data_IF_413152679736
#
_entry.id   IF_413152679736
#
_cell.length_a   1.000
_cell.length_b   1.000
_cell.length_c   1.000
_cell.angle_alpha   90.00
_cell.angle_beta   90.00
_cell.angle_gamma   90.00
#
_symmetry.space_group_name_H-M   'P 1'
#
loop_
_entity.id
_entity.type
_entity.pdbx_description
1 polymer ?
#
# COMPACT_ATOMS: atom_id res chain seq x y z
N UNK A 1 -5.20 -7.80 15.77
CA UNK A 1 -6.96 -8.10 15.59
C UNK A 1 -6.85 -8.74 14.09
N UNK A 2 -7.72 -9.69 14.43
CA UNK A 2 -8.23 -10.47 12.88
C UNK A 2 -9.16 -9.59 12.65
N UNK A 3 -8.67 -9.52 10.81
CA UNK A 3 -9.75 -9.02 10.44
C UNK A 3 -10.87 -9.57 10.47
N UNK A 4 -11.93 -9.32 10.70
CA UNK A 4 -13.23 -9.88 10.76
C UNK A 4 -13.95 -9.94 8.79
N UNK A 5 -13.73 -10.85 8.20
CA UNK A 5 -14.56 -10.86 7.07
C UNK A 5 -15.84 -10.43 7.54
N UNK A 6 -16.35 -9.02 6.84
CA UNK A 6 -17.51 -8.77 6.84
C UNK A 6 -18.79 -9.51 6.55
N UNK A 7 -19.60 -9.47 7.81
CA UNK A 7 -21.14 -10.47 7.46
C UNK A 7 -22.06 -10.17 6.66
N UNK A 8 -21.90 -10.68 5.61
CA UNK A 8 -23.05 -10.63 4.47
C UNK A 8 -22.01 -10.38 2.61
N UNK A 9 -21.09 -10.57 2.87
CA UNK A 9 -20.02 -10.72 1.49
C UNK A 9 -20.35 -12.09 1.15
N UNK A 10 -20.63 -12.59 0.13
CA UNK A 10 -20.12 -13.48 -0.47
C UNK A 10 -18.57 -13.73 -0.50
N UNK A 11 -17.80 -14.94 -0.01
CA UNK A 11 -16.45 -14.85 -0.26
C UNK A 11 -16.25 -14.35 -1.87
N UNK A 12 -15.31 -13.30 -1.41
CA UNK A 12 -14.88 -12.66 -2.41
C UNK A 12 -14.28 -13.85 -3.61
N UNK A 13 -15.04 -13.99 -4.16
CA UNK A 13 -14.58 -14.92 -5.43
C UNK A 13 -14.04 -14.13 -6.73
N UNK A 14 -12.03 -14.36 -6.48
CA UNK A 14 -11.56 -13.40 -7.40
C UNK A 14 -11.78 -14.41 -8.63
N UNK A 15 -12.39 -12.78 -9.62
CA UNK A 15 -12.66 -13.78 -11.28
C UNK A 15 -11.66 -14.66 -11.73
N UNK A 16 -11.85 -15.94 -11.61
CA UNK A 16 -11.24 -17.05 -11.92
C UNK A 16 -9.81 -17.06 -12.48
N UNK A 17 -8.57 -16.83 -12.07
CA UNK A 17 -7.19 -16.47 -12.87
C UNK A 17 -7.06 -17.70 -14.00
N UNK A 18 -8.26 -17.79 -14.26
CA UNK A 18 -8.28 -19.04 -15.74
C UNK A 18 -9.83 -18.47 -16.36
N UNK A 19 -9.71 -18.12 -17.61
CA UNK A 19 -10.78 -18.02 -18.74
C UNK A 19 -10.56 -16.47 -19.56
N UNK A 20 -11.11 -16.76 -20.80
CA UNK A 20 -11.27 -16.24 -22.15
C UNK A 20 -11.34 -14.45 -21.10
N UNK A 21 -11.62 -13.92 -20.11
CA UNK A 21 -12.10 -12.39 -20.38
C UNK A 21 -10.52 -11.99 -19.28
N UNK A 22 -9.49 -13.00 -18.95
CA UNK A 22 -8.20 -12.72 -18.25
C UNK A 22 -7.73 -11.52 -18.48
N UNK A 23 -7.25 -10.21 -18.32
CA UNK A 23 -6.16 -9.15 -18.89
C UNK A 23 -4.80 -10.03 -18.70
N UNK A 24 -4.29 -10.26 -19.51
CA UNK A 24 -2.97 -10.68 -19.35
C UNK A 24 -2.15 -9.50 -19.07
N UNK A 25 -1.83 -9.47 -17.88
CA UNK A 25 -1.04 -8.14 -16.87
C UNK A 25 0.57 -9.08 -17.35
N UNK A 26 0.83 -9.88 -17.74
CA UNK A 26 2.11 -10.27 -17.34
C UNK A 26 2.92 -10.69 -16.23
N UNK A 27 4.09 -11.11 -16.00
CA UNK A 27 4.46 -12.07 -15.15
C UNK A 27 5.58 -11.32 -14.42
N UNK A 28 5.36 -9.62 -13.90
CA UNK A 28 5.96 -9.10 -13.30
C UNK A 28 5.72 -8.96 -11.73
N UNK A 29 7.08 -8.76 -11.18
CA UNK A 29 7.30 -9.13 -9.54
C UNK A 29 8.11 -8.51 -9.17
N UNK A 30 7.99 -7.65 -7.60
CA UNK A 30 9.07 -7.60 -6.97
C UNK A 30 10.19 -8.24 -6.28
N UNK A 31 11.14 -8.15 -6.49
CA UNK A 31 12.48 -9.00 -6.41
C UNK A 31 11.96 -9.70 -4.67
N UNK A 32 11.74 -8.51 -3.95
CA UNK A 32 11.61 -8.85 -2.11
C UNK A 32 10.66 -8.09 -1.64
N UNK A 33 10.12 -8.48 -0.83
CA UNK A 33 8.81 -8.41 -0.22
C UNK A 33 8.93 -8.69 1.31
N UNK A 34 9.15 -7.61 2.08
CA UNK A 34 9.55 -8.03 3.55
C UNK A 34 8.70 -8.42 4.13
N UNK A 35 8.58 -9.85 4.79
CA UNK A 35 7.66 -10.78 5.61
C UNK A 35 6.49 -11.04 4.92
N UNK A 36 6.71 -11.14 3.48
CA UNK A 36 5.76 -11.73 2.46
C UNK A 36 6.28 -13.28 1.70
N UNK A 37 7.50 -12.78 1.27
CA UNK A 37 8.07 -14.13 0.29
C UNK A 37 8.23 -15.40 1.11
N UNK A 38 8.11 -15.81 2.30
CA UNK A 38 8.04 -16.89 3.15
C UNK A 38 5.69 -17.37 2.84
N UNK A 39 5.66 -16.89 2.77
CA UNK A 39 3.93 -16.91 2.78
C UNK A 39 3.75 -16.85 0.57
N UNK A 40 3.48 -18.05 0.08
CA UNK A 40 3.66 -18.33 -1.26
C UNK A 40 1.62 -17.85 -1.70
N UNK A 41 0.71 -18.02 -1.44
CA UNK A 41 -0.61 -17.57 -1.20
C UNK A 41 -0.43 -16.05 -0.87
N UNK A 42 -0.21 -15.99 -0.16
CA UNK A 42 0.06 -14.02 0.68
C UNK A 42 1.05 -13.58 -1.18
N UNK A 43 1.84 -13.50 -1.48
CA UNK A 43 2.99 -13.22 -1.82
C UNK A 43 2.39 -13.18 -3.53
N UNK A 44 1.68 -14.32 -3.87
CA UNK A 44 0.51 -14.15 -5.32
C UNK A 44 0.04 -13.38 -5.51
N UNK A 45 -1.28 -12.93 -4.17
CA UNK A 45 -1.77 -11.85 -4.23
C UNK A 45 -1.48 -10.70 -4.47
N UNK A 46 -0.08 -10.51 -3.74
CA UNK A 46 0.61 -8.99 -3.95
C UNK A 46 1.11 -8.94 -5.45
N UNK A 47 1.44 -9.72 -5.98
CA UNK A 47 2.02 -9.92 -7.60
C UNK A 47 1.29 -9.43 -7.96
N UNK A 48 -0.43 -9.86 -8.48
CA UNK A 48 -1.22 -9.76 -9.03
C UNK A 48 -1.51 -8.41 -8.66
N UNK A 49 -1.27 -7.83 -7.37
CA UNK A 49 -2.09 -6.23 -6.87
C UNK A 49 -1.29 -5.25 -7.34
N UNK A 50 -0.10 -5.71 -7.29
CA UNK A 50 1.35 -4.71 -7.99
C UNK A 50 1.08 -4.70 -9.63
N UNK A 51 1.19 -5.81 -10.35
CA UNK A 51 0.49 -5.37 -11.92
C UNK A 51 -0.60 -4.74 -11.99
N UNK A 52 -1.78 -5.10 -11.10
CA UNK A 52 -3.41 -4.47 -11.71
C UNK A 52 -3.10 -2.62 -10.83
N UNK A 53 -2.34 -2.62 -10.32
CA UNK A 53 -1.48 -1.25 -9.45
C UNK A 53 -0.70 -0.47 -10.69
N UNK A 54 0.16 -0.74 -10.96
CA UNK A 54 1.05 -0.40 -12.27
C UNK A 54 0.47 -0.46 -13.21
N UNK A 55 -0.78 -1.04 -13.70
CA UNK A 55 -2.19 -0.64 -14.93
C UNK A 55 -3.20 0.33 -14.51
N UNK A 56 -2.99 0.86 -13.33
CA UNK A 56 -4.13 1.62 -12.85
C UNK A 56 -5.52 1.04 -12.55
N UNK A 57 -5.29 -0.06 -12.52
CA UNK A 57 -6.44 -0.81 -11.92
C UNK A 57 -6.77 -0.97 -9.94
N UNK A 58 -6.57 0.33 -9.76
CA UNK A 58 -6.22 0.60 -8.14
C UNK A 58 -7.73 -0.07 -7.60
N UNK A 59 -8.90 -0.24 -8.32
CA UNK A 59 -9.67 -1.35 -7.60
C UNK A 59 -9.51 -2.61 -6.85
N UNK A 60 -9.23 -3.30 -8.28
CA UNK A 60 -8.87 -4.25 -8.17
C UNK A 60 -7.67 -5.08 -7.32
N UNK A 61 -6.58 -3.66 -7.47
CA UNK A 61 -5.24 -3.60 -7.00
C UNK A 61 -5.16 -4.38 -4.95
N UNK A 62 -6.20 -3.08 -4.62
CA UNK A 62 -6.69 -2.86 -3.01
C UNK A 62 -6.95 -3.79 -2.78
N UNK A 63 -8.02 -4.44 -2.99
CA UNK A 63 -8.53 -6.11 -3.20
C UNK A 63 -7.62 -7.21 -3.07
N UNK A 64 -6.88 -7.44 -4.19
CA UNK A 64 -5.73 -8.27 -4.10
C UNK A 64 -3.76 -7.63 -2.81
N UNK A 65 -4.24 -6.54 -2.61
CA UNK A 65 -3.61 -6.52 -1.37
C UNK A 65 -4.10 -6.77 0.55
N UNK A 66 -5.36 -6.35 0.43
CA UNK A 66 -6.24 -6.72 1.18
C UNK A 66 -5.71 -8.19 1.61
N UNK A 67 -6.20 -9.27 0.36
CA UNK A 67 -6.16 -10.51 0.65
C UNK A 67 -4.81 -10.80 1.00
N UNK A 68 -3.77 -10.37 0.31
CA UNK A 68 -2.17 -10.36 0.96
C UNK A 68 -2.05 -9.98 2.21
N UNK A 69 -2.28 -9.03 2.96
CA UNK A 69 -2.59 -9.05 4.30
C UNK A 69 -3.26 -10.14 5.51
N UNK A 70 -4.24 -10.49 4.77
CA UNK A 70 -4.85 -11.86 5.41
C UNK A 70 -4.20 -12.42 5.56
N UNK A 71 -2.90 -13.13 4.96
CA UNK A 71 -2.25 -13.92 4.77
C UNK A 71 -0.92 -13.56 5.23
N UNK A 72 -0.48 -12.68 4.87
CA UNK A 72 0.65 -11.97 5.99
C UNK A 72 0.40 -10.58 6.49
N UNK A 73 -0.09 -10.25 7.23
CA UNK A 73 -0.37 -9.22 8.24
C UNK A 73 0.61 -8.17 8.55
N UNK A 74 2.05 -8.89 8.11
CA UNK A 74 3.52 -8.21 8.71
C UNK A 74 4.24 -7.63 7.64
N UNK A 75 3.33 -7.59 6.62
CA UNK A 75 3.59 -7.08 5.46
C UNK A 75 3.59 -5.82 5.18
N UNK A 76 4.52 -4.89 5.44
CA UNK A 76 3.90 -3.21 5.63
C UNK A 76 3.94 -2.59 4.27
N UNK A 77 4.56 -3.11 3.24
CA UNK A 77 4.16 -2.85 2.02
C UNK A 77 3.16 -2.90 1.05
N UNK A 78 2.65 -3.83 1.47
CA UNK A 78 1.04 -3.92 1.47
C UNK A 78 -0.16 -3.04 1.30
N UNK A 79 -0.04 -2.20 3.08
CA UNK A 79 -0.33 -1.36 3.68
C UNK A 79 -0.33 -0.23 2.91
N UNK A 80 1.14 0.34 2.38
CA UNK A 80 1.35 1.27 1.97
C UNK A 80 0.81 1.25 0.08
N UNK A 81 1.05 0.33 -0.56
CA UNK A 81 0.55 0.23 -2.07
C UNK A 81 -1.32 0.10 -2.09
N UNK A 82 -1.50 -0.50 -0.79
CA UNK A 82 -2.85 -0.41 -0.75
C UNK A 82 -3.45 1.41 -0.45
N UNK A 83 -3.13 2.07 0.36
CA UNK A 83 -2.97 3.29 0.35
C UNK A 83 -3.13 4.16 -1.40
N UNK A 84 -1.64 3.74 -1.42
CA UNK A 84 -1.40 4.08 -3.05
C UNK A 84 -2.64 4.43 -3.67
N UNK A 85 -3.33 3.00 -3.47
CA UNK A 85 -4.66 2.59 -4.46
C UNK A 85 -5.58 3.74 -4.53
N UNK A 86 -5.51 4.28 -3.13
CA UNK A 86 -6.71 4.71 -2.67
C UNK A 86 -6.76 6.27 -2.68
N UNK A 87 -5.04 7.15 -2.48
CA UNK A 87 -4.31 8.33 -2.73
C UNK A 87 -5.35 8.96 -4.09
N UNK A 88 -5.03 10.53 -4.00
CA UNK A 88 -5.47 11.25 -5.23
C UNK A 88 -4.15 11.03 -5.90
N UNK A 89 -4.60 10.60 -7.43
CA UNK A 89 -3.07 10.31 -8.38
C UNK A 89 -3.67 10.76 -9.96
N UNK A 90 -3.13 11.15 -11.04
CA UNK A 90 -3.30 11.95 -12.20
C UNK A 90 -4.32 11.82 -12.61
N UNK A 91 -5.09 10.63 -12.77
CA UNK A 91 -6.39 9.99 -12.91
C UNK A 91 -7.75 10.31 -11.91
N UNK A 92 -7.42 10.64 -10.69
CA UNK A 92 -8.19 11.01 -9.99
C UNK A 92 -8.20 12.08 -8.87
N UNK A 93 -9.33 12.91 -8.60
CA UNK A 93 -8.65 14.06 -8.15
C UNK A 93 -9.49 13.71 -6.48
N UNK A 94 -9.41 12.41 -6.39
CA UNK A 94 -10.01 11.69 -5.07
C UNK A 94 -11.62 12.17 -5.06
N UNK A 95 -12.41 12.71 -5.71
CA UNK A 95 -14.00 12.46 -5.59
C UNK A 95 -14.22 11.61 -5.87
N UNK A 96 -14.11 10.59 -6.33
CA UNK A 96 -14.72 9.53 -7.19
C UNK A 96 -15.38 8.51 -5.85
N UNK A 97 -16.37 7.47 -5.98
CA UNK A 97 -16.73 6.69 -5.16
C UNK A 97 -16.37 5.43 -6.00
N UNK A 98 -15.39 4.88 -5.00
CA UNK A 98 -15.15 3.31 -5.33
C UNK A 98 -15.71 2.13 -4.64
N UNK A 99 -16.56 1.02 -4.79
CA UNK A 99 -17.18 0.78 -3.81
C UNK A 99 -16.06 -0.41 -2.62
N UNK A 100 -14.31 -0.04 -3.11
CA UNK A 100 -13.29 -0.76 -1.99
C UNK A 100 -13.65 0.97 -0.86
N UNK A 101 -14.22 1.93 -0.96
CA UNK A 101 -13.89 2.57 -0.01
C UNK A 101 -15.29 2.85 0.80
N UNK A 102 -16.16 1.79 0.75
CA UNK A 102 -17.34 1.57 1.63
C UNK A 102 -16.77 0.61 2.66
N UNK A 103 -16.94 0.90 3.91
CA UNK A 103 -16.85 0.21 5.27
C UNK A 103 -18.46 -0.32 5.95
N UNK A 104 -18.58 -1.41 5.73
CA UNK A 104 -19.75 -1.48 6.56
C UNK A 104 -19.97 -1.41 8.16
N UNK A 105 -18.69 -1.28 9.16
CA UNK A 105 -18.63 -0.48 10.11
C UNK A 105 -18.87 0.86 10.62
N UNK A 106 -19.18 1.28 9.54
CA UNK A 106 -19.39 2.89 9.56
C UNK A 106 -20.45 3.60 8.98
N UNK A 107 -21.53 2.46 8.34
CA UNK A 107 -23.06 3.30 7.63
C UNK A 107 -23.19 4.05 8.98
N UNK A 108 -23.78 3.58 10.06
CA UNK A 108 -24.10 4.17 11.18
C UNK A 108 -23.33 5.01 11.72
N UNK A 109 -22.14 5.57 11.24
CA UNK A 109 -21.42 6.94 11.74
C UNK A 109 -21.46 8.31 11.19
N UNK A 110 -21.98 9.13 11.39
CA UNK A 110 -22.26 10.50 11.02
C UNK A 110 -20.97 11.17 10.51
N UNK A 111 -19.85 10.51 10.72
CA UNK A 111 -18.41 11.42 10.12
C UNK A 111 -18.38 10.54 8.55
N UNK A 112 -19.87 9.78 7.98
CA UNK A 112 -19.52 9.11 6.44
C UNK A 112 -20.13 10.21 5.55
N UNK A 113 -20.60 11.29 6.09
CA UNK A 113 -20.51 12.94 5.71
C UNK A 113 -19.38 13.54 4.80
N UNK A 114 -18.42 12.66 5.01
CA UNK A 114 -17.32 12.67 5.03
C UNK A 114 -17.14 13.21 3.50
N UNK A 115 -16.77 14.35 3.02
CA UNK A 115 -16.19 14.47 1.63
C UNK A 115 -14.62 13.43 1.81
N UNK A 116 -14.36 12.62 0.91
CA UNK A 116 -13.60 12.43 0.30
C UNK A 116 -13.19 10.27 1.00
N UNK A 117 -14.11 9.45 0.82
CA UNK A 117 -13.65 8.55 1.58
C UNK A 117 -12.49 7.62 1.41
N UNK A 118 -12.10 7.48 -0.25
CA UNK A 118 -10.91 6.90 -0.43
C UNK A 118 -9.66 7.77 0.13
N UNK A 119 -9.76 8.53 0.38
CA UNK A 119 -8.43 9.34 1.14
C UNK A 119 -8.60 9.15 2.69
N UNK A 120 -9.25 8.81 2.98
CA UNK A 120 -9.47 8.51 4.91
C UNK A 120 -8.97 6.63 4.96
N UNK A 121 -9.04 5.62 3.72
CA UNK A 121 -8.70 4.53 3.49
C UNK A 121 -7.36 4.93 2.91
N UNK A 122 -7.11 5.51 2.42
CA UNK A 122 -5.39 5.84 2.27
C UNK A 122 -4.31 6.27 3.51
N UNK A 123 -5.29 7.28 3.97
CA UNK A 123 -4.62 7.46 5.80
C UNK A 123 -4.40 6.26 6.27
N UNK A 124 -5.79 6.01 6.45
CA UNK A 124 -6.04 4.72 7.47
C UNK A 124 -4.60 3.77 7.20
N UNK A 125 -4.47 2.76 5.80
CA UNK A 125 -3.61 2.33 5.62
C UNK A 125 -1.94 2.76 5.79
N UNK A 126 -1.87 4.03 5.04
CA UNK A 126 -0.38 4.28 5.33
C UNK A 126 0.30 4.23 6.80
N UNK A 127 -0.87 4.61 7.68
CA UNK A 127 -0.60 4.60 9.13
C UNK A 127 -0.31 3.77 9.53
N UNK A 128 -0.86 2.49 9.34
CA UNK A 128 -0.70 1.27 9.93
C UNK A 128 0.49 0.89 9.17
N UNK A 129 1.29 0.69 7.90
CA UNK A 129 2.36 0.85 7.45
C UNK A 129 3.31 1.03 8.19
N UNK A 130 3.49 2.75 8.75
CA UNK A 130 4.24 3.36 9.94
C UNK A 130 4.25 2.55 10.99
N UNK A 131 3.05 2.31 11.62
CA UNK A 131 3.19 1.22 12.90
C UNK A 131 3.58 0.21 12.62
N UNK A 132 3.52 -0.47 11.66
CA UNK A 132 4.43 -2.17 11.69
C UNK A 132 5.68 -1.99 11.28
N UNK A 133 6.28 -0.50 10.61
CA UNK A 133 7.43 -0.41 10.46
C UNK A 133 7.80 -0.57 12.17
N UNK A 134 7.54 0.17 13.17
CA UNK A 134 7.52 0.08 14.48
C UNK A 134 7.74 -0.86 14.82
N UNK A 135 6.34 -1.70 15.40
CA UNK A 135 6.59 -2.83 15.71
C UNK A 135 7.61 -3.73 15.36
N UNK A 136 7.46 -4.40 13.77
CA UNK A 136 9.34 -4.96 13.64
C UNK A 136 10.07 -4.74 14.21
N UNK A 137 10.18 -3.60 14.36
CA UNK A 137 11.78 -2.68 14.39
C UNK A 137 11.86 -2.86 16.36
N UNK A 138 10.61 -2.99 16.84
CA UNK A 138 10.71 -3.32 18.25
C UNK A 138 10.55 -4.65 18.73
N UNK A 139 9.96 -5.19 17.81
CA UNK A 139 10.28 -6.85 17.90
C UNK A 139 11.81 -7.23 17.85
N UNK A 140 12.26 -6.88 16.97
CA UNK A 140 14.04 -7.36 16.50
C UNK A 140 14.46 -6.73 17.53
N UNK A 141 14.37 -5.55 17.89
CA UNK A 141 15.06 -4.97 18.86
C UNK A 141 15.29 -5.85 20.34
N UNK A 142 14.15 -6.61 20.82
CA UNK A 142 13.13 -7.24 22.04
C UNK A 142 14.34 -8.68 21.85
N UNK A 143 14.28 -9.21 20.73
CA UNK A 143 14.66 -10.55 20.42
C UNK A 143 16.24 -10.04 20.17
N UNK A 144 16.97 -9.27 20.01
CA UNK A 144 18.75 -9.08 20.28
C UNK A 144 19.07 -9.03 21.24
N UNK A 145 18.28 -8.30 22.05
CA UNK A 145 18.12 -8.77 24.03
C UNK A 145 18.14 -10.20 24.38
N UNK A 146 17.38 -10.95 23.77
CA UNK A 146 17.20 -11.91 24.56
C UNK A 146 18.49 -13.05 24.05
N UNK A 147 18.77 -12.62 22.36
CA UNK A 147 19.58 -13.17 22.22
C UNK A 147 21.41 -13.21 22.64
N UNK A 148 21.45 -12.14 23.32
CA UNK A 148 22.45 -12.11 23.99
C UNK A 148 22.31 -12.95 25.50
N UNK A 149 20.74 -13.40 25.66
CA UNK A 149 20.82 -13.66 27.01
C UNK A 149 20.79 -15.37 27.14
N UNK A 150 20.59 -16.06 25.50
CA UNK A 150 20.09 -17.46 25.50
C UNK A 150 21.46 -17.81 24.77
N UNK A 151 22.18 -19.14 25.10
CA UNK A 151 23.22 -19.84 24.28
C UNK A 151 22.46 -21.08 23.81
N UNK A 152 21.57 -21.73 23.76
CA UNK A 152 21.03 -22.36 23.21
C UNK A 152 20.20 -22.68 21.97
N UNK A 153 20.45 -23.35 20.50
CA UNK A 153 19.81 -22.67 19.59
C UNK A 153 18.15 -23.91 19.67
N UNK A 154 16.93 -22.86 18.99
CA UNK A 154 16.14 -23.24 19.54
C UNK A 154 15.22 -23.10 17.34
N UNK A 155 14.76 -24.93 17.59
CA UNK A 155 15.14 -25.17 16.25
C UNK A 155 13.60 -25.38 15.62
N UNK A 156 12.37 -23.72 15.66
CA UNK A 156 11.16 -24.33 15.58
C UNK A 156 10.64 -23.57 13.98
N UNK A 157 10.16 -24.18 13.02
CA UNK A 157 10.74 -23.97 11.72
C UNK A 157 9.88 -22.83 11.38
N UNK A 158 8.84 -22.20 12.33
CA UNK A 158 8.35 -20.90 11.96
C UNK A 158 8.90 -19.64 11.48
N UNK A 159 9.27 -19.26 10.35
CA UNK A 159 10.28 -18.01 10.10
C UNK A 159 9.91 -16.80 10.38
N UNK A 160 10.13 -17.12 11.48
CA UNK A 160 9.65 -15.19 12.53
C UNK A 160 9.84 -13.39 11.21
N UNK A 161 8.98 -12.56 11.59
CA UNK A 161 9.20 -12.00 10.86
C UNK A 161 10.37 -11.19 10.69
N UNK A 162 11.07 -10.66 9.91
CA UNK A 162 12.03 -9.96 9.74
C UNK A 162 12.20 -8.08 9.83
N UNK A 163 12.75 -8.03 9.93
CA UNK A 163 13.46 -6.11 9.97
C UNK A 163 12.99 -5.76 8.93
N UNK A 164 12.09 -4.77 8.49
CA UNK A 164 11.39 -4.14 7.58
C UNK A 164 12.57 -3.59 6.42
N UNK A 165 13.16 -4.15 5.84
CA UNK A 165 14.21 -3.42 4.57
C UNK A 165 13.93 -1.56 4.69
N UNK A 166 15.06 -1.22 4.29
CA UNK A 166 15.41 0.28 4.47
C UNK A 166 14.61 0.83 3.21
N UNK A 167 14.77 0.43 1.98
CA UNK A 167 14.02 0.88 0.96
C UNK A 167 12.48 1.02 1.23
N UNK A 168 11.94 -0.15 1.68
CA UNK A 168 10.11 -0.05 1.94
C UNK A 168 10.15 0.50 3.45
N UNK A 169 11.12 0.94 4.03
CA UNK A 169 10.59 1.72 5.27
C UNK A 169 11.01 3.49 4.49
N UNK A 170 11.82 3.69 3.86
CA UNK A 170 11.65 5.55 3.28
C UNK A 170 10.54 5.18 2.38
N UNK A 171 10.19 4.77 1.45
CA UNK A 171 8.97 4.70 0.48
C UNK A 171 7.48 4.85 1.28
N UNK A 172 7.24 4.01 2.30
CA UNK A 172 6.08 3.74 3.07
C UNK A 172 6.45 5.31 3.44
N UNK A 173 7.34 5.63 4.20
CA UNK A 173 7.02 7.09 4.74
C UNK A 173 6.88 8.18 3.81
N UNK A 174 7.73 8.19 2.78
CA UNK A 174 6.94 8.99 1.47
C UNK A 174 5.23 8.87 1.12
N UNK A 175 5.09 7.77 1.32
CA UNK A 175 3.61 7.64 1.17
C UNK A 175 3.04 8.35 1.95
N UNK A 176 3.29 8.30 3.29
CA UNK A 176 2.64 8.38 4.73
C UNK A 176 2.57 9.98 4.42
N UNK A 177 3.51 10.54 4.21
CA UNK A 177 3.28 12.61 3.46
C UNK A 177 2.22 12.97 2.17
N UNK A 178 2.16 12.08 1.66
CA UNK A 178 1.01 12.03 0.62
C UNK A 178 -0.64 11.70 1.22
N UNK A 179 -0.77 10.75 1.83
CA UNK A 179 -1.95 10.29 2.38
C UNK A 179 -2.09 11.13 3.92
N UNK A 180 -1.50 11.25 4.71
CA UNK A 180 -1.73 11.89 6.00
C UNK A 180 -2.74 13.25 6.02
N UNK A 181 -3.30 13.62 5.29
CA UNK A 181 -4.04 15.05 4.64
C UNK A 181 -4.83 14.87 4.11
N UNK A 182 -6.33 14.19 4.62
CA UNK A 182 -7.30 13.41 4.15
C UNK A 182 -8.31 14.40 3.95
N UNK A 183 -8.84 14.99 2.93
CA UNK A 183 -9.99 16.14 2.64
C UNK A 183 -8.95 17.61 2.44
N UNK A 184 -7.67 17.32 2.16
CA UNK A 184 -6.87 18.70 1.29
C UNK A 184 -7.91 19.39 0.68
N UNK A 185 -8.30 20.94 0.22
CA UNK A 185 -8.53 21.26 -0.48
C UNK A 185 -7.80 21.20 -1.77
N UNK A 186 -8.63 21.05 -2.90
CA UNK A 186 -7.79 20.51 -4.30
C UNK A 186 -6.92 21.98 -4.42
N UNK A 187 -7.53 23.41 -4.34
CA UNK A 187 -6.59 24.02 -5.00
C UNK A 187 -5.29 24.46 -3.64
N UNK A 188 -5.15 23.44 -3.18
CA UNK A 188 -3.55 23.76 -1.88
C UNK A 188 -3.14 22.45 -1.69
N UNK A 189 -3.80 21.30 -2.68
CA UNK A 189 -3.08 19.93 -2.91
C UNK A 189 -1.64 20.29 -3.24
N UNK A 190 -1.29 20.64 -3.81
CA UNK A 190 -0.52 20.75 -4.94
C UNK A 190 0.80 21.34 -3.72
N UNK A 191 0.77 22.19 -3.09
CA UNK A 191 1.70 22.41 -1.97
C UNK A 191 1.49 22.06 -0.79
N UNK A 192 0.43 21.19 -0.38
CA UNK A 192 0.52 20.75 0.96
C UNK A 192 0.88 18.99 0.96
N UNK A 193 0.16 18.29 0.06
CA UNK A 193 0.75 17.14 -0.20
C UNK A 193 1.62 16.78 -1.55
N UNK A 194 1.40 17.39 -2.90
CA UNK A 194 1.92 16.92 -3.52
C UNK A 194 3.51 17.05 -3.87
N UNK A 195 3.67 18.61 -3.91
CA UNK A 195 5.21 19.01 -3.82
C UNK A 195 6.27 18.31 -2.96
N UNK A 196 5.74 18.01 -1.23
CA UNK A 196 6.02 17.65 -0.22
C UNK A 196 6.44 16.12 -0.47
N UNK A 197 5.40 15.30 -1.58
CA UNK A 197 5.59 14.04 -1.78
C UNK A 197 6.64 13.62 -2.85
N UNK A 198 6.63 14.57 -3.69
CA UNK A 198 7.63 14.28 -5.04
C UNK A 198 9.06 14.94 -4.49
N UNK A 199 9.03 15.40 -3.35
CA UNK A 199 10.35 15.56 -2.68
C UNK A 199 10.73 14.79 -1.91
N UNK A 200 9.89 14.37 -1.63
CA UNK A 200 10.60 13.01 -0.56
C UNK A 200 10.76 11.71 -1.18
N UNK A 201 9.55 11.17 -2.62
CA UNK A 201 10.61 10.06 -3.33
C UNK A 201 11.75 10.73 -3.97
N UNK A 202 11.72 12.31 -4.68
CA UNK A 202 13.23 12.08 -5.01
C UNK A 202 14.31 11.55 -4.12
N UNK A 203 14.05 11.66 -2.78
CA UNK A 203 15.24 11.61 -1.86
C UNK A 203 15.55 9.98 -2.00
N UNK A 204 14.38 9.06 -2.37
CA UNK A 204 14.36 7.49 -2.00
C UNK A 204 14.85 6.83 -3.15
N UNK A 205 14.36 8.00 -4.32
CA UNK A 205 14.63 7.12 -5.79
C UNK A 205 16.37 8.00 -5.52
N UNK A 206 16.75 8.49 -5.52
CA UNK A 206 18.62 9.48 -5.84
C UNK A 206 19.17 8.07 -4.73
N UNK A 207 18.36 7.59 -3.39
CA UNK A 207 19.04 6.67 -2.75
C UNK A 207 18.89 5.17 -3.42
N UNK A 208 18.08 4.71 -4.04
CA UNK A 208 17.32 3.41 -4.89
C UNK A 208 17.73 3.27 -6.33
N UNK A 209 18.17 4.18 -6.96
CA UNK A 209 17.92 4.34 -8.55
C UNK A 209 17.63 3.57 -9.22
N UNK A 210 18.23 1.95 -8.73
CA UNK A 210 18.16 0.60 -9.47
C UNK A 210 17.09 -0.05 -9.03
N UNK A 211 16.10 0.58 -8.39
CA UNK A 211 14.59 -0.07 -7.88
C UNK A 211 13.64 0.23 -8.72
N UNK A 212 13.27 -0.53 -9.41
CA UNK A 212 12.34 -0.13 -10.73
C UNK A 212 10.92 0.31 -10.20
N UNK A 213 10.30 -0.59 -8.81
CA UNK A 213 9.35 -0.03 -8.43
C UNK A 213 9.24 1.30 -8.03
N UNK A 214 10.58 1.76 -6.86
CA UNK A 214 10.76 3.28 -6.67
C UNK A 214 11.21 3.83 -7.75
N UNK A 215 11.43 3.98 -8.80
CA UNK A 215 11.21 4.94 -10.68
C UNK A 215 10.22 5.05 -10.92
N UNK A 216 9.34 4.14 -10.75
CA UNK A 216 8.20 4.25 -11.08
C UNK A 216 7.13 4.92 -9.89
N UNK A 217 7.32 4.91 -8.75
CA UNK A 217 6.68 5.96 -7.47
C UNK A 217 6.83 7.12 -7.85
N UNK A 218 8.51 7.43 -8.18
CA UNK A 218 9.22 8.78 -8.53
C UNK A 218 8.56 9.47 -9.61
N UNK A 219 8.48 8.99 -10.74
CA UNK A 219 7.83 9.15 -11.77
C UNK A 219 6.29 9.61 -11.71
N UNK A 220 5.50 8.71 -11.17
CA UNK A 220 4.18 8.92 -10.49
C UNK A 220 3.94 10.18 -9.68
N UNK A 221 4.51 10.19 -8.64
CA UNK A 221 5.13 11.71 -7.66
C UNK A 221 5.18 12.82 -8.43
N UNK A 222 5.98 12.72 -10.11
CA UNK A 222 5.89 14.09 -10.44
C UNK A 222 4.77 13.93 -11.49
N UNK A 223 3.95 12.97 -11.83
CA UNK A 223 3.24 13.46 -12.81
C UNK A 223 1.63 14.08 -11.64
N UNK A 224 1.40 13.79 -10.38
CA UNK A 224 0.30 14.36 -9.82
C UNK A 224 1.12 15.97 -9.40
N UNK A 225 1.97 16.01 -9.43
CA UNK A 225 2.17 17.86 -9.46
C UNK A 225 1.32 18.46 -10.74
N UNK A 226 1.15 18.14 -11.75
CA UNK A 226 0.68 18.52 -12.98
C UNK A 226 -0.57 17.55 -13.90
N UNK A 227 -1.43 17.21 -12.55
CA UNK A 227 -2.55 16.03 -12.71
C UNK A 227 -3.50 17.11 -13.43
N UNK A 228 -3.69 17.21 -14.75
CA UNK A 228 -5.13 17.63 -15.43
C UNK A 228 -4.68 18.57 -16.50
N UNK A 229 -3.30 19.25 -16.17
CA UNK A 229 -2.88 20.27 -17.12
C UNK A 229 -1.64 19.85 -18.18
N UNK A 230 -1.54 18.53 -18.63
CA UNK A 230 -0.53 18.04 -19.55
C UNK A 230 -1.13 18.52 -20.85
N UNK A 231 -2.49 19.07 -20.72
CA UNK A 231 -2.86 18.94 -22.71
C UNK A 231 -3.94 20.38 -22.93
N UNK A 232 -3.81 21.51 -23.39
CA UNK A 232 -4.70 22.38 -23.18
C UNK A 232 -5.26 22.27 -24.62
N UNK A 233 -6.55 22.14 -24.99
CA UNK A 233 -7.45 21.63 -25.71
C UNK A 233 -7.82 23.08 -27.01
N UNK A 234 -7.10 22.75 -28.21
CA UNK A 234 -7.44 23.66 -29.20
C UNK A 234 -8.71 24.41 -29.05
#
# INVERSE_FOLDING_TARGET
MRHQQLQGETPFSFPALDGETRIDLGAYQRLIVTNLDVNEAGRAYFDLGLRLMLSYQHEMASKCFLASLEQSPDCALAHGLLALCHSPNYNFKGEAYYESACHFEDTDKPDLLCVFPSQQVADRHSRMAVEKIEELRKAHRKRKGKKKQRTVPSNNGEKLPSVISDVECQWLAAIRVLTSSPGVDPDLSHDIVGRPYSDAMRKVYEKFDNDPEIAYGFAESLMVLNAWQLYEYP
#
